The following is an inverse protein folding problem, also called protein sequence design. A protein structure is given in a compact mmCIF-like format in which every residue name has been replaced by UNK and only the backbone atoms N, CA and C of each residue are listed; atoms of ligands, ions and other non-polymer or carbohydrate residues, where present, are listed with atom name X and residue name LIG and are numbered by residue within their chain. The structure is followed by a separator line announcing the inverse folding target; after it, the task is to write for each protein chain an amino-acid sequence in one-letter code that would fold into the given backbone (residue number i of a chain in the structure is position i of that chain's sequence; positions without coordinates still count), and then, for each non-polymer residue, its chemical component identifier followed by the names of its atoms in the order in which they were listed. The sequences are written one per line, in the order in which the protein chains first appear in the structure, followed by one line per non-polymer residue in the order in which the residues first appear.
data_IF_925127425275
#
_entry.id   IF_925127425275
#
_cell.length_a   1.000
_cell.length_b   1.000
_cell.length_c   1.000
_cell.angle_alpha   90.00
_cell.angle_beta   90.00
_cell.angle_gamma   90.00
#
_symmetry.space_group_name_H-M   'P 1'
#
loop_
_entity.id
_entity.type
_entity.pdbx_description
1 polymer ?
#
# COMPACT_ATOMS: atom_id res chain seq x y z
N UNK A 1 -5.82 -14.40 -5.26
CA UNK A 1 -6.34 -12.88 -4.73
C UNK A 1 -6.75 -12.14 -6.08
N UNK A 2 -7.57 -11.30 -5.85
CA UNK A 2 -7.80 -10.53 -7.11
C UNK A 2 -6.95 -9.38 -7.32
N UNK A 3 -6.52 -9.43 -8.88
CA UNK A 3 -5.65 -8.16 -9.44
C UNK A 3 -6.79 -7.11 -8.68
N UNK A 4 -5.64 -5.87 -9.46
CA UNK A 4 -6.67 -4.63 -9.20
C UNK A 4 -5.59 -3.81 -10.37
N UNK A 5 -6.35 -2.80 -10.56
CA UNK A 5 -5.45 -2.09 -12.09
C UNK A 5 -5.71 -0.74 -11.46
N UNK A 6 -4.90 0.06 -11.62
CA UNK A 6 -4.66 1.35 -11.36
C UNK A 6 -3.98 2.08 -12.67
N UNK A 7 -5.22 3.02 -13.05
CA UNK A 7 -5.21 4.20 -14.58
C UNK A 7 -4.24 4.99 -14.38
N UNK A 8 -3.59 5.89 -14.96
CA UNK A 8 -2.57 6.92 -15.13
C UNK A 8 -2.83 7.71 -13.64
N UNK A 9 -1.40 7.57 -13.22
CA UNK A 9 -1.17 7.89 -11.79
C UNK A 9 0.08 9.01 -11.60
N UNK A 10 -0.46 10.23 -11.06
CA UNK A 10 1.32 10.71 -10.97
C UNK A 10 1.32 11.06 -8.80
N UNK A 11 2.39 10.68 -8.63
CA UNK A 11 2.98 10.68 -7.18
C UNK A 11 3.72 11.96 -7.06
N UNK A 12 3.09 12.36 -6.34
CA UNK A 12 3.28 13.80 -5.46
C UNK A 12 3.98 13.58 -4.50
N UNK A 13 5.12 14.25 -4.06
CA UNK A 13 5.67 14.14 -2.88
C UNK A 13 5.01 15.63 -1.84
N UNK A 14 4.94 15.72 -0.57
CA UNK A 14 4.06 16.50 0.27
C UNK A 14 3.79 17.51 -0.19
N UNK A 15 5.41 18.43 -0.56
CA UNK A 15 4.86 19.85 -1.55
C UNK A 15 4.27 19.95 -2.76
N UNK A 16 3.88 18.71 -3.31
CA UNK A 16 3.12 18.90 -4.50
C UNK A 16 3.71 18.68 -6.12
N UNK A 17 4.70 18.26 -5.57
CA UNK A 17 5.85 18.09 -6.72
C UNK A 17 5.65 16.53 -6.94
N UNK A 18 5.45 16.71 -8.21
CA UNK A 18 5.93 15.35 -9.03
C UNK A 18 6.94 14.69 -9.36
N UNK A 19 7.05 12.99 -8.36
CA UNK A 19 8.41 12.39 -8.52
C UNK A 19 7.90 11.12 -9.77
N UNK A 20 7.03 10.93 -9.74
CA UNK A 20 6.60 9.64 -10.67
C UNK A 20 5.34 10.11 -11.42
N UNK A 21 5.44 9.19 -12.93
CA UNK A 21 4.06 9.07 -13.73
C UNK A 21 3.94 8.01 -14.42
N UNK A 22 2.74 7.77 -14.24
CA UNK A 22 2.78 5.81 -14.60
C UNK A 22 1.33 5.79 -15.41
N UNK A 23 1.13 4.96 -16.34
CA UNK A 23 0.20 5.10 -17.19
C UNK A 23 -0.57 3.97 -16.67
N UNK A 24 -0.14 3.06 -15.76
CA UNK A 24 -0.96 2.09 -15.36
C UNK A 24 -0.11 0.95 -14.38
N UNK A 25 -0.59 0.98 -13.35
CA UNK A 25 -0.46 -0.61 -12.21
C UNK A 25 -1.00 -1.39 -12.08
N UNK A 26 -0.98 -2.66 -11.70
CA UNK A 26 -1.39 -3.49 -11.27
C UNK A 26 -0.86 -4.06 -9.87
N UNK A 27 -1.72 -4.78 -9.40
CA UNK A 27 -1.18 -5.53 -8.19
C UNK A 27 -2.40 -5.96 -7.28
N UNK A 28 -2.68 -6.48 -5.67
CA UNK A 28 -3.43 -6.69 -4.89
C UNK A 28 -3.85 -5.74 -3.96
N UNK A 29 -4.75 -5.73 -3.08
CA UNK A 29 -5.12 -4.95 -2.35
C UNK A 29 -4.25 -5.49 -0.77
N UNK A 30 -3.48 -4.38 -0.06
CA UNK A 30 -3.11 -4.74 1.18
C UNK A 30 -4.15 -5.15 2.29
N UNK A 31 -5.48 -5.03 1.80
CA UNK A 31 -6.40 -5.60 3.37
C UNK A 31 -6.70 -7.24 2.68
N UNK A 32 -6.79 -7.64 1.11
CA UNK A 32 -6.53 -8.72 1.19
C UNK A 32 -5.68 -9.83 1.18
N UNK A 33 -4.03 -9.47 1.33
CA UNK A 33 -3.43 -9.89 1.54
C UNK A 33 -3.06 -10.17 3.29
N UNK A 34 -3.74 -8.64 4.31
CA UNK A 34 -4.09 -9.39 5.73
C UNK A 34 -4.95 -9.96 5.69
N UNK A 35 -5.76 -10.17 5.06
CA UNK A 35 -7.04 -11.15 5.45
C UNK A 35 -6.91 -12.72 5.02
N UNK A 36 -5.73 -12.89 3.99
CA UNK A 36 -5.09 -13.97 3.50
C UNK A 36 -4.19 -14.17 4.61
N UNK A 37 -3.82 -13.84 5.79
CA UNK A 37 -2.80 -13.92 6.63
C UNK A 37 -3.95 -14.52 8.19
N UNK A 38 -5.08 -14.28 7.73
CA UNK A 38 -6.17 -13.96 9.15
C UNK A 38 -6.43 -13.18 9.99
N UNK A 39 -6.11 -11.54 9.94
CA UNK A 39 -5.97 -10.79 10.31
C UNK A 39 -7.42 -10.51 10.71
N UNK A 40 -8.61 -10.69 10.15
CA UNK A 40 -9.97 -10.65 10.08
C UNK A 40 -10.42 -10.95 10.89
N UNK A 41 -10.05 -12.80 11.68
CA UNK A 41 -10.09 -13.90 12.68
C UNK A 41 -10.39 -12.85 14.11
N UNK A 42 -9.35 -11.99 13.63
CA UNK A 42 -8.85 -11.19 15.85
C UNK A 42 -10.34 -10.83 16.04
N UNK A 43 -10.71 -10.69 17.38
CA UNK A 43 -11.49 -9.56 17.84
C UNK A 43 -11.95 -8.24 17.81
N UNK A 44 -12.99 -7.49 17.15
CA UNK A 44 -13.08 -6.04 17.24
C UNK A 44 -12.17 -5.24 17.66
N UNK A 45 -12.64 -5.86 18.95
CA UNK A 45 -12.12 -5.09 20.10
C UNK A 45 -10.03 -4.90 20.39
N UNK A 46 -9.73 -5.96 19.63
CA UNK A 46 -8.36 -5.53 19.33
C UNK A 46 -7.99 -4.83 18.11
N UNK A 47 -8.97 -5.17 17.11
CA UNK A 47 -8.52 -4.77 15.26
C UNK A 47 -8.55 -3.52 15.38
N UNK A 48 -9.49 -2.98 16.27
CA UNK A 48 -9.47 -1.25 16.52
C UNK A 48 -8.05 -0.56 16.89
N UNK A 49 -7.64 -1.31 17.89
CA UNK A 49 -6.22 -0.37 18.15
C UNK A 49 -5.16 -1.31 17.23
N UNK A 50 -4.93 -1.71 16.28
CA UNK A 50 -4.24 -2.12 15.54
C UNK A 50 -3.88 -0.76 14.58
N UNK A 51 -2.22 -0.83 14.23
CA UNK A 51 -1.59 -0.23 13.25
C UNK A 51 -0.98 -1.47 12.36
N UNK A 52 -1.11 -1.10 11.02
CA UNK A 52 -0.44 -1.92 9.93
C UNK A 52 0.95 -1.18 9.50
N UNK A 53 2.10 -1.78 9.78
CA UNK A 53 3.00 -0.64 9.37
C UNK A 53 3.75 -1.69 8.20
N UNK A 54 4.10 -0.74 7.07
CA UNK A 54 4.18 -1.67 5.65
C UNK A 54 6.29 -1.17 5.81
N UNK A 55 6.96 -1.91 5.37
CA UNK A 55 8.37 -1.20 5.61
C UNK A 55 9.14 -1.47 4.10
N UNK A 56 9.95 -0.43 3.62
CA UNK A 56 10.64 -1.16 2.20
C UNK A 56 12.11 -1.12 2.76
N UNK A 57 12.84 -1.83 1.52
CA UNK A 57 14.40 -2.40 1.81
C UNK A 57 14.90 -1.04 2.30
N UNK A 58 15.42 -0.01 2.07
CA UNK A 58 15.74 1.20 2.35
C UNK A 58 15.46 1.48 4.22
N UNK A 59 14.29 0.92 4.74
CA UNK A 59 13.93 1.24 5.89
C UNK A 59 13.11 1.90 6.41
N UNK A 60 12.33 3.02 5.24
CA UNK A 60 11.38 3.79 4.82
C UNK A 60 9.98 3.06 5.23
N UNK A 61 9.64 4.05 6.19
CA UNK A 61 8.00 2.95 6.87
C UNK A 61 6.49 3.87 6.55
N UNK A 62 5.75 2.97 6.09
CA UNK A 62 4.20 3.54 6.10
C UNK A 62 3.41 2.95 7.10
N UNK A 63 2.63 3.72 7.56
CA UNK A 63 1.65 3.36 8.63
C UNK A 63 0.55 3.73 8.61
N UNK A 64 -0.56 3.14 8.50
CA UNK A 64 -2.11 2.36 8.39
C UNK A 64 -2.78 2.28 9.40
N UNK A 65 -3.69 2.90 9.99
CA UNK A 65 -4.66 2.18 11.13
C UNK A 65 -5.47 1.06 10.35
N UNK A 66 -5.96 0.01 11.23
CA UNK A 66 -6.81 -1.13 11.07
C UNK A 66 -8.66 -0.05 10.87
N UNK A 67 -8.55 0.86 11.11
CA UNK A 67 -9.96 1.72 10.88
C UNK A 67 -9.76 2.72 9.11
N UNK A 68 -8.65 3.14 8.80
CA UNK A 68 -8.15 3.16 8.06
C UNK A 68 -8.16 2.31 6.39
N UNK A 69 -7.88 1.16 6.55
CA UNK A 69 -7.77 -0.03 5.94
C UNK A 69 -9.12 -0.67 5.49
N UNK A 70 -10.11 -0.79 6.64
CA UNK A 70 -11.44 -2.07 6.17
C UNK A 70 -12.20 -1.17 7.14
N UNK A 71 -12.56 0.87 7.31
CA UNK A 71 -13.58 1.26 7.75
C UNK A 71 -13.24 2.49 6.78
N UNK A 72 -12.75 3.07 6.14
CA UNK A 72 -12.84 3.88 5.39
C UNK A 72 -12.43 3.56 3.66
N UNK A 73 -12.59 4.58 2.71
CA UNK A 73 -12.67 4.81 1.15
C UNK A 73 -11.14 4.10 1.20
N UNK A 74 -10.29 4.81 1.57
CA UNK A 74 -8.79 4.59 1.54
C UNK A 74 -8.01 3.01 1.20
N UNK A 75 -8.68 2.18 2.42
CA UNK A 75 -8.24 0.65 2.37
C UNK A 75 -8.50 0.37 1.33
N UNK A 76 -9.47 0.42 0.38
CA UNK A 76 -9.95 -0.22 -1.28
C UNK A 76 -8.82 0.37 -2.34
N UNK A 77 -8.17 1.53 -2.09
CA UNK A 77 -7.25 2.08 -3.26
C UNK A 77 -5.05 1.63 -2.32
N UNK A 78 -5.26 1.36 -0.95
CA UNK A 78 -3.83 0.89 -0.54
C UNK A 78 -3.68 -0.29 -1.67
N UNK A 79 -2.63 -0.43 -2.60
CA UNK A 79 -2.12 -1.82 -3.49
C UNK A 79 -0.68 -2.33 -2.77
N UNK A 80 -0.57 -3.57 -3.13
CA UNK A 80 0.80 -3.94 -3.30
C UNK A 80 1.37 -4.25 -4.87
N UNK A 81 1.94 -3.50 -5.41
CA UNK A 81 2.33 -3.64 -7.10
C UNK A 81 3.13 -4.46 -7.12
N UNK A 82 2.85 -5.37 -8.33
CA UNK A 82 4.12 -5.99 -9.40
C UNK A 82 4.17 -5.80 -10.57
N UNK A 83 2.82 -5.01 -11.01
CA UNK A 83 3.48 -4.64 -12.31
C UNK A 83 3.28 -2.51 -12.52
N UNK A 84 3.97 -2.75 -13.86
CA UNK A 84 3.90 -1.00 -14.11
C UNK A 84 3.98 -1.31 -15.23
N UNK A 85 2.82 -0.34 -16.42
CA UNK A 85 2.82 -0.09 -17.68
C UNK A 85 2.33 -1.68 -18.10
N UNK A 86 1.99 -2.70 -17.82
CA UNK A 86 1.90 -4.01 -18.17
C UNK A 86 3.17 -5.04 -17.62
N UNK A 87 4.56 -4.34 -17.06
CA UNK A 87 5.67 -5.36 -17.33
C UNK A 87 5.78 -5.65 -15.68
N UNK A 88 6.45 -6.59 -15.69
CA UNK A 88 7.33 -6.41 -13.92
C UNK A 88 8.01 -4.96 -13.34
N UNK A 89 7.94 -5.17 -12.32
CA UNK A 89 8.25 -3.67 -11.74
C UNK A 89 9.73 -3.34 -11.89
N UNK A 90 10.88 -2.46 -12.08
CA UNK A 90 12.14 -2.09 -12.62
C UNK A 90 12.82 -2.57 -10.97
N UNK A 91 14.03 -2.65 -11.05
CA UNK A 91 15.18 -2.58 -10.16
C UNK A 91 14.71 -1.28 -9.13
N UNK A 92 14.65 -0.01 -9.75
CA UNK A 92 14.39 0.88 -8.66
C UNK A 92 13.15 0.98 -7.79
N UNK A 93 12.06 0.75 -7.94
CA UNK A 93 10.61 -0.03 -7.48
C UNK A 93 11.02 -1.05 -6.46
N UNK A 94 12.30 -2.10 -6.74
CA UNK A 94 11.68 -3.49 -6.46
C UNK A 94 11.43 -4.48 -7.02
N UNK A 95 11.05 -5.68 -6.47
CA UNK A 95 10.15 -6.70 -7.08
C UNK A 95 8.55 -6.33 -6.89
N UNK A 96 8.40 -5.51 -5.22
CA UNK A 96 7.05 -5.26 -5.47
C UNK A 96 7.19 -3.82 -4.80
N UNK A 97 5.68 -2.91 -4.78
CA UNK A 97 6.42 -1.68 -4.01
C UNK A 97 4.62 -1.57 -3.31
N UNK A 98 4.39 -0.46 -2.46
CA UNK A 98 2.94 0.09 -1.88
C UNK A 98 2.65 1.45 -2.49
N UNK A 99 1.66 1.51 -3.07
CA UNK A 99 0.93 3.04 -2.94
C UNK A 99 -0.79 3.14 -2.42
N UNK A 100 -0.93 3.69 -2.04
CA UNK A 100 -1.89 4.30 -1.28
C UNK A 100 -2.54 5.65 -1.72
N UNK A 101 -3.51 4.56 -2.89
CA UNK A 101 -4.00 5.62 -4.13
C UNK A 101 -4.95 6.30 -3.70
N UNK A 102 -5.42 6.14 -2.58
CA UNK A 102 -6.65 7.53 -2.18
C UNK A 102 -5.86 8.23 -1.76
N UNK A 103 -4.84 8.34 -1.12
CA UNK A 103 -3.68 9.93 -0.27
C UNK A 103 -4.44 10.85 -1.47
N UNK A 104 -4.34 11.99 -1.28
CA UNK A 104 -4.19 13.57 -1.60
C UNK A 104 -2.53 13.41 -2.34
N UNK A 105 -1.36 12.85 -1.65
CA UNK A 105 -0.55 12.75 -2.02
C UNK A 105 0.34 11.74 -1.96
N UNK A 106 0.61 11.01 -3.30
CA UNK A 106 0.83 9.57 -2.73
C UNK A 106 2.34 9.78 -2.35
N UNK A 107 2.71 10.46 -2.48
CA UNK A 107 4.77 9.80 -2.21
C UNK A 107 4.89 9.83 -0.58
N UNK A 108 4.20 10.42 0.39
CA UNK A 108 4.70 10.15 1.47
C UNK A 108 4.41 8.90 1.74
N UNK A 109 3.19 7.89 1.51
CA UNK A 109 2.97 6.43 1.29
C UNK A 109 3.38 5.67 0.70
N UNK A 110 4.28 6.08 -0.60
CA UNK A 110 4.98 5.25 -1.54
C UNK A 110 5.83 4.82 -0.80
N UNK A 111 5.91 3.17 -1.32
CA UNK A 111 7.28 2.28 -0.65
C UNK A 111 7.63 1.36 -1.87
N UNK A 112 9.27 1.87 -2.10
CA UNK A 112 9.65 0.88 -3.24
C UNK A 112 10.35 -0.25 -2.46
N UNK A 113 10.40 -1.33 -2.89
CA UNK A 113 11.13 -2.51 -2.53
C UNK A 113 10.23 -3.02 -0.91
N UNK A 114 8.89 -2.77 -1.13
CA UNK A 114 8.09 -3.61 -0.35
C UNK A 114 8.81 -4.88 0.59
N UNK A 115 9.40 -4.87 1.68
CA UNK A 115 9.82 -6.46 2.57
C UNK A 115 9.09 -6.81 3.51
N UNK A 116 8.27 -5.87 3.92
CA UNK A 116 7.84 -6.56 4.88
C UNK A 116 6.41 -5.65 5.66
N UNK A 117 5.15 -6.30 6.23
CA UNK A 117 4.27 -5.29 6.94
C UNK A 117 4.18 -6.25 8.37
N UNK A 118 4.01 -5.31 9.25
CA UNK A 118 3.66 -5.67 10.44
C UNK A 118 2.41 -4.95 11.12
N UNK A 119 1.44 -5.99 11.93
CA UNK A 119 0.44 -5.66 12.73
C UNK A 119 0.97 -5.25 13.85
N UNK A 120 0.50 -3.96 14.67
CA UNK A 120 0.90 -3.85 16.10
C UNK A 120 -0.11 -3.43 16.17
N UNK A 121 -0.64 -4.21 17.90
CA UNK A 121 -1.24 -3.50 18.76
C UNK A 121 -1.19 -2.43 19.89
N UNK A 122 -2.13 -1.79 19.82
CA UNK A 122 -1.37 -0.43 21.00
C UNK A 122 -2.51 -0.33 21.95
#
# INVERSE_FOLDING_TARGET
MARHDLGPTQVLCYSGRAVAQVDSYAGARLVDLLDACGLSERPRSELKRCVVVARGDDGYQAIFSWNELYNSAIGEKVLVLYEKNGEALDAHLGTICLISAGDSRLGPRHLRGLSQVMVKML
#
